data_IF_791825659060
#
_entry.id   IF_791825659060
#
_cell.length_a   1.000
_cell.length_b   1.000
_cell.length_c   1.000
_cell.angle_alpha   90.00
_cell.angle_beta   90.00
_cell.angle_gamma   90.00
#
_symmetry.space_group_name_H-M   'P 1'
#
loop_
_entity.id
_entity.type
_entity.pdbx_description
1 polymer ?
#
# COMPACT_ATOMS: atom_id res chain seq x y z
N UNK A 1 -6.07 -9.35 3.52
CA UNK A 1 -5.93 -8.42 2.82
C UNK A 1 -4.22 -8.16 3.60
N UNK A 2 -3.22 -8.27 2.67
CA UNK A 2 -2.18 -8.22 2.33
C UNK A 2 -1.71 -6.90 1.95
N UNK A 3 -0.53 -6.56 2.46
CA UNK A 3 0.13 -5.23 2.27
C UNK A 3 1.14 -5.28 1.67
N UNK A 4 1.24 -4.81 0.27
CA UNK A 4 2.49 -4.52 -0.60
C UNK A 4 3.02 -2.76 -0.44
N UNK A 5 4.02 -2.74 -0.39
CA UNK A 5 5.02 -1.24 -0.53
C UNK A 5 5.95 -1.37 -1.69
N UNK A 6 6.06 -0.89 -2.72
CA UNK A 6 7.01 -0.58 -3.83
C UNK A 6 7.52 0.91 -3.50
N UNK A 7 9.08 0.78 -2.95
CA UNK A 7 9.64 2.07 -2.86
C UNK A 7 10.49 2.55 -3.43
N UNK A 8 10.41 3.72 -4.53
CA UNK A 8 11.42 4.22 -5.48
C UNK A 8 11.37 5.49 -5.20
N UNK A 9 12.71 5.74 -4.05
CA UNK A 9 12.68 6.80 -3.40
C UNK A 9 13.21 8.23 -4.48
N UNK A 10 14.07 7.89 -5.59
CA UNK A 10 14.44 8.30 -6.70
C UNK A 10 13.69 9.11 -7.49
N UNK A 11 12.02 8.51 -7.54
CA UNK A 11 11.12 8.73 -8.83
C UNK A 11 10.72 9.67 -8.24
N UNK A 12 10.59 11.06 -9.28
CA UNK A 12 10.00 12.05 -9.18
C UNK A 12 8.48 12.70 -9.89
N UNK A 13 7.62 13.28 -8.56
CA UNK A 13 6.32 13.22 -8.93
C UNK A 13 5.45 13.60 -10.37
N UNK A 14 6.71 14.80 -10.98
CA UNK A 14 6.73 15.18 -12.30
C UNK A 14 6.47 14.65 -13.73
N UNK A 15 7.63 13.44 -13.50
CA UNK A 15 7.64 12.19 -14.41
C UNK A 15 6.73 11.56 -14.00
N UNK A 16 6.06 10.76 -12.31
CA UNK A 16 5.42 9.35 -12.49
C UNK A 16 4.14 10.36 -12.98
N UNK A 17 3.46 10.99 -12.64
CA UNK A 17 2.12 11.53 -13.15
C UNK A 17 2.25 12.01 -14.00
N UNK A 18 3.05 12.49 -15.43
CA UNK A 18 2.95 13.09 -16.38
C UNK A 18 2.97 12.23 -17.32
N UNK A 19 3.88 11.52 -17.62
CA UNK A 19 4.75 10.43 -18.52
C UNK A 19 3.26 9.32 -18.92
N UNK A 20 3.09 9.37 -20.21
CA UNK A 20 1.82 8.53 -20.50
C UNK A 20 2.20 7.22 -20.85
N UNK A 21 3.45 7.04 -20.93
CA UNK A 21 3.76 5.60 -21.29
C UNK A 21 4.03 5.06 -20.10
N UNK A 22 3.94 5.27 -19.32
CA UNK A 22 3.94 4.24 -17.71
C UNK A 22 2.41 3.83 -17.76
N UNK A 23 2.19 2.66 -18.38
CA UNK A 23 0.58 2.35 -18.85
C UNK A 23 0.08 1.43 -17.64
N UNK A 24 1.18 0.63 -16.68
CA UNK A 24 0.79 -0.12 -15.24
C UNK A 24 0.69 1.05 -14.18
N UNK A 25 1.61 1.98 -13.82
CA UNK A 25 0.82 2.85 -13.01
C UNK A 25 -0.08 3.54 -13.25
N UNK A 26 -0.27 4.29 -14.26
CA UNK A 26 -1.90 4.80 -15.05
C UNK A 26 -2.63 3.92 -14.61
N UNK A 27 -3.17 2.88 -14.90
CA UNK A 27 -3.99 1.79 -14.33
C UNK A 27 -3.68 1.39 -12.43
N UNK A 28 -3.22 1.70 -11.88
CA UNK A 28 -3.06 2.01 -10.66
C UNK A 28 -3.41 3.70 -10.35
N UNK A 29 -3.37 4.57 -10.88
CA UNK A 29 -4.07 5.61 -10.75
C UNK A 29 -5.24 5.92 -10.85
N UNK A 30 -5.51 5.27 -11.89
CA UNK A 30 -7.36 4.87 -12.14
C UNK A 30 -8.30 4.72 -11.43
N UNK A 31 -7.39 3.51 -10.99
CA UNK A 31 -8.35 2.62 -9.69
C UNK A 31 -7.83 3.04 -8.23
N UNK A 32 -7.18 3.58 -7.64
CA UNK A 32 -6.81 4.19 -6.69
C UNK A 32 -6.60 5.59 -5.94
N UNK A 33 -6.33 5.92 -5.33
CA UNK A 33 -5.87 7.47 -5.12
C UNK A 33 -4.15 7.58 -5.04
N UNK A 34 -3.72 9.05 -6.02
CA UNK A 34 -2.35 9.37 -5.76
C UNK A 34 -2.04 10.49 -5.37
N UNK A 35 -0.92 11.26 -5.16
CA UNK A 35 -0.74 12.43 -5.33
C UNK A 35 0.48 13.09 -4.72
N UNK A 36 1.14 13.84 -4.72
CA UNK A 36 2.00 14.65 -3.91
C UNK A 36 1.73 14.19 -2.44
N UNK A 37 3.43 14.47 -1.78
CA UNK A 37 3.41 14.55 -0.53
C UNK A 37 4.15 15.31 0.41
N UNK A 38 3.93 16.30 1.43
CA UNK A 38 4.51 16.90 1.95
C UNK A 38 5.63 15.74 2.51
N UNK A 39 6.72 16.46 2.32
CA UNK A 39 7.91 15.48 2.99
C UNK A 39 7.99 15.88 4.76
N UNK A 40 7.29 15.86 5.41
CA UNK A 40 6.85 15.70 6.89
C UNK A 40 7.31 14.36 7.72
N UNK A 41 8.09 14.04 7.88
CA UNK A 41 8.59 12.51 8.54
C UNK A 41 8.83 11.12 7.86
N UNK A 42 8.62 10.05 7.58
CA UNK A 42 8.96 8.86 7.38
C UNK A 42 7.58 8.01 7.05
N UNK A 43 7.99 7.72 6.04
CA UNK A 43 6.70 6.82 5.32
C UNK A 43 5.87 5.62 6.54
N UNK A 44 7.02 4.91 6.71
CA UNK A 44 6.85 3.82 7.17
C UNK A 44 6.55 3.76 9.18
N UNK A 45 6.62 5.17 9.99
CA UNK A 45 6.39 5.43 10.88
C UNK A 45 5.45 5.38 11.47
N UNK A 46 4.43 4.26 12.43
CA UNK A 46 3.53 4.63 13.05
C UNK A 46 3.34 5.41 14.20
N UNK A 47 4.26 5.51 15.05
CA UNK A 47 4.68 6.07 16.31
C UNK A 47 6.14 6.06 16.93
N UNK A 48 6.08 7.03 17.35
CA UNK A 48 7.40 7.58 18.52
C UNK A 48 6.54 7.47 19.78
N UNK A 49 7.84 7.06 20.87
CA UNK A 49 7.94 7.04 22.36
C UNK A 49 9.18 7.48 22.46
N UNK A 50 9.15 7.71 23.95
CA UNK A 50 11.00 8.34 24.42
C UNK A 50 11.81 7.05 23.96
N UNK A 51 11.90 5.85 23.88
CA UNK A 51 12.61 5.04 23.39
C UNK A 51 12.96 4.43 22.23
N UNK A 52 11.70 4.05 21.92
CA UNK A 52 11.39 3.63 20.44
C UNK A 52 10.24 4.39 19.72
N UNK A 53 10.68 3.97 17.99
CA UNK A 53 9.90 4.36 16.92
C UNK A 53 9.54 3.01 16.83
N UNK A 54 8.09 2.83 16.61
CA UNK A 54 7.57 1.90 16.44
C UNK A 54 6.74 2.10 14.76
N UNK A 55 7.52 0.87 13.84
CA UNK A 55 7.59 1.23 12.80
C UNK A 55 6.48 0.46 12.06
N UNK A 56 5.60 0.43 10.76
CA UNK A 56 4.63 -0.54 10.22
C UNK A 56 4.92 -2.13 10.22
N UNK A 57 5.71 -1.86 9.39
CA UNK A 57 6.45 -3.38 9.94
C UNK A 57 6.90 -4.60 11.37
N UNK A 58 6.79 -3.45 12.13
CA UNK A 58 6.99 -4.15 13.56
C UNK A 58 5.62 -3.78 14.37
N UNK A 59 4.96 -3.00 13.51
CA UNK A 59 3.67 -3.22 13.94
C UNK A 59 2.81 -4.31 13.45
N UNK A 60 2.90 -4.61 12.36
CA UNK A 60 1.90 -5.60 11.95
C UNK A 60 3.07 -7.28 12.39
N UNK A 61 4.18 -6.84 12.52
CA UNK A 61 4.94 -8.39 13.42
C UNK A 61 4.77 -8.84 14.86
N UNK A 62 4.11 -7.42 15.90
CA UNK A 62 3.49 -7.46 17.08
C UNK A 62 2.14 -7.99 16.76
N UNK A 63 1.83 -8.20 15.61
CA UNK A 63 -0.06 -8.84 15.50
C UNK A 63 0.34 -10.30 14.78
N UNK A 64 1.36 -10.85 14.77
CA UNK A 64 2.09 -12.20 14.28
C UNK A 64 1.92 -12.60 12.57
N UNK A 65 2.11 -11.26 11.88
CA UNK A 65 1.83 -10.90 10.73
C UNK A 65 3.31 -12.10 10.00
N UNK A 66 3.15 -12.17 8.96
CA UNK A 66 4.57 -12.65 8.27
C UNK A 66 4.88 -11.78 7.31
N UNK A 67 5.82 -10.56 7.72
CA UNK A 67 6.67 -9.62 6.98
C UNK A 67 7.82 -9.92 6.38
N UNK A 68 7.76 -9.10 5.14
CA UNK A 68 9.31 -9.16 4.56
C UNK A 68 9.83 -7.47 3.90
N UNK A 69 11.11 -7.59 4.24
CA UNK A 69 11.72 -6.32 4.10
C UNK A 69 12.75 -6.81 2.94
N UNK A 70 12.92 -6.70 1.73
CA UNK A 70 13.76 -6.93 0.69
C UNK A 70 14.46 -5.71 -0.34
N UNK A 71 15.53 -5.81 -0.77
CA UNK A 71 15.75 -4.87 -1.72
C UNK A 71 16.14 -5.84 -3.18
N UNK A 72 16.29 -6.88 -3.13
CA UNK A 72 16.27 -8.04 -4.00
C UNK A 72 15.44 -8.29 -4.84
N UNK A 73 15.28 -8.09 -6.54
CA UNK A 73 14.12 -8.15 -7.14
C UNK A 73 13.85 -9.77 -7.60
N UNK A 74 14.64 -10.29 -6.98
CA UNK A 74 14.49 -11.95 -7.16
C UNK A 74 13.58 -12.16 -5.93
N UNK A 75 13.85 -11.74 -4.79
CA UNK A 75 13.38 -12.04 -3.37
C UNK A 75 11.67 -11.67 -3.67
N UNK A 76 12.17 -10.48 -4.06
CA UNK A 76 10.66 -9.98 -4.62
C UNK A 76 9.50 -11.03 -5.07
N UNK A 77 10.34 -11.45 -6.39
CA UNK A 77 9.19 -12.11 -7.04
C UNK A 77 9.17 -13.36 -7.00
N UNK A 78 9.63 -13.98 -5.79
CA UNK A 78 10.12 -15.18 -5.72
C UNK A 78 8.74 -15.09 -4.13
N UNK A 79 8.75 -14.00 -3.79
CA UNK A 79 7.43 -13.70 -2.70
C UNK A 79 6.00 -13.83 -3.14
N UNK A 80 5.73 -12.41 -4.12
CA UNK A 80 4.81 -12.18 -4.97
C UNK A 80 4.46 -13.55 -5.09
N UNK A 81 5.11 -14.82 -6.01
CA UNK A 81 4.48 -15.80 -6.48
C UNK A 81 4.32 -16.74 -5.37
N UNK A 82 5.11 -17.07 -4.58
CA UNK A 82 4.41 -18.06 -3.89
C UNK A 82 3.25 -18.01 -2.58
N UNK A 83 2.93 -16.47 -2.28
CA UNK A 83 2.01 -15.99 -1.64
C UNK A 83 2.11 -16.04 -0.12
N UNK A 84 3.83 -16.18 0.13
CA UNK A 84 3.48 -16.47 1.86
C UNK A 84 4.31 -15.00 2.49
N UNK A 85 3.24 -14.03 2.23
CA UNK A 85 3.35 -12.80 3.16
C UNK A 85 1.78 -12.35 3.82
N UNK A 86 2.25 -11.35 4.62
CA UNK A 86 1.49 -10.33 4.74
C UNK A 86 1.48 -8.51 4.78
N UNK A 87 2.78 -8.74 4.74
CA UNK A 87 3.02 -7.41 4.88
C UNK A 87 4.87 -7.64 3.59
N UNK A 88 4.63 -7.03 2.81
CA UNK A 88 6.08 -7.19 1.92
C UNK A 88 6.16 -5.89 1.38
N UNK A 89 7.46 -5.27 1.91
CA UNK A 89 8.58 -4.16 1.51
C UNK A 89 9.50 -4.84 0.25
N UNK A 90 9.49 -3.33 -0.95
CA UNK A 90 10.77 -3.59 -1.74
C UNK A 90 11.12 -2.26 -2.00
N UNK A 91 12.05 -2.02 -0.89
CA UNK A 91 13.51 -1.11 -1.44
C UNK A 91 13.81 -1.33 -2.33
N UNK A 92 13.69 -0.74 -3.77
CA UNK A 92 14.11 -0.56 -4.91
C UNK A 92 15.77 0.11 -5.19
N UNK A 93 16.59 -0.83 -4.44
CA UNK A 93 18.24 -0.38 -4.40
C UNK A 93 18.55 -0.18 -6.11
N UNK A 94 18.60 -1.66 -6.60
CA UNK A 94 18.48 -1.36 -8.41
C UNK A 94 18.61 -0.23 -8.92
N UNK A 95 17.73 0.82 -8.56
CA UNK A 95 17.34 2.24 -9.37
C UNK A 95 18.26 2.99 -8.95
N UNK A 96 18.77 4.19 -9.55
CA UNK A 96 19.65 5.15 -8.96
C UNK A 96 18.57 6.25 -7.64
N UNK A 97 19.49 6.79 -6.72
CA UNK A 97 19.06 7.55 -6.00
C UNK A 97 18.44 8.50 -6.25
N UNK A 98 18.99 9.39 -7.20
CA UNK A 98 18.34 10.49 -7.72
C UNK A 98 18.80 10.28 -9.08
N UNK A 99 18.56 11.59 -9.94
CA UNK A 99 18.44 11.86 -11.27
C UNK A 99 18.12 10.81 -12.54
N UNK A 100 16.86 10.11 -12.32
CA UNK A 100 16.25 9.03 -13.25
C UNK A 100 16.25 9.42 -14.61
N UNK A 101 16.37 8.87 -15.40
CA UNK A 101 16.53 8.20 -16.69
C UNK A 101 14.99 8.17 -17.15
N UNK A 102 14.49 8.68 -18.51
CA UNK A 102 13.35 7.77 -19.15
C UNK A 102 13.42 6.36 -19.33
N UNK A 103 14.66 6.09 -19.23
CA UNK A 103 14.47 4.39 -19.03
C UNK A 103 14.59 4.10 -17.96
N UNK A 104 15.11 4.48 -16.56
CA UNK A 104 14.33 4.33 -15.63
C UNK A 104 12.94 4.42 -15.25
N UNK A 105 11.98 5.27 -15.55
CA UNK A 105 10.51 5.11 -15.42
C UNK A 105 10.35 4.29 -15.92
N UNK A 106 10.45 3.93 -17.21
CA UNK A 106 9.86 2.49 -18.17
C UNK A 106 10.16 1.50 -17.75
N UNK A 107 11.34 1.03 -17.24
CA UNK A 107 11.79 0.02 -16.37
C UNK A 107 10.99 -0.11 -14.87
N UNK A 108 10.77 0.83 -14.37
CA UNK A 108 9.99 0.59 -12.96
C UNK A 108 8.44 0.40 -13.28
N UNK A 109 8.10 0.68 -14.48
CA UNK A 109 6.57 0.54 -15.17
C UNK A 109 6.63 -0.81 -15.36
N UNK A 110 7.81 -1.50 -15.96
CA UNK A 110 7.43 -3.10 -16.70
C UNK A 110 7.49 -3.64 -15.25
N UNK A 111 8.64 -3.61 -14.13
CA UNK A 111 8.66 -4.02 -13.28
C UNK A 111 7.34 -3.88 -12.14
N UNK A 112 6.49 -2.80 -11.97
CA UNK A 112 5.42 -3.19 -11.26
C UNK A 112 4.04 -3.89 -11.97
N UNK A 113 4.16 -3.27 -13.55
CA UNK A 113 3.99 -4.99 -14.68
C UNK A 113 3.74 -6.38 -14.02
N UNK A 114 4.79 -6.58 -14.09
CA UNK A 114 5.39 -7.89 -13.92
C UNK A 114 4.85 -8.40 -11.81
N UNK A 115 5.23 -7.54 -11.38
CA UNK A 115 4.74 -7.75 -9.80
C UNK A 115 2.79 -7.63 -9.72
N UNK A 116 2.22 -6.74 -10.38
CA UNK A 116 0.85 -7.18 -10.30
C UNK A 116 0.22 -8.32 -10.93
N UNK A 117 1.07 -8.96 -11.59
CA UNK A 117 0.34 -10.56 -12.40
C UNK A 117 0.37 -11.49 -11.30
N UNK A 118 1.17 -11.72 -9.76
CA UNK A 118 1.34 -12.58 -9.27
C UNK A 118 0.01 -12.32 -8.00
N UNK A 119 -0.37 -10.49 -7.98
CA UNK A 119 -1.05 -10.63 -6.77
C UNK A 119 -2.71 -11.04 -6.93
N UNK A 120 -3.38 -11.01 -5.89
CA UNK A 120 -4.93 -11.26 -5.38
C UNK A 120 -5.67 -9.95 -5.26
N UNK A 121 -7.02 -10.29 -5.54
CA UNK A 121 -7.72 -8.60 -5.30
C UNK A 121 -7.57 -8.31 -3.80
N UNK A 122 -7.46 -9.13 -2.63
CA UNK A 122 -7.31 -8.78 -1.49
C UNK A 122 -5.73 -8.33 -0.84
N UNK A 123 -5.29 -7.89 -1.98
CA UNK A 123 -4.23 -6.83 -1.84
C UNK A 123 -4.15 -5.58 -1.72
N UNK A 124 -3.50 -4.49 -0.67
CA UNK A 124 -3.36 -3.18 -0.74
C UNK A 124 -1.87 -3.22 -1.18
N UNK A 125 -1.96 -2.26 -2.66
CA UNK A 125 -0.35 -1.90 -3.13
C UNK A 125 -0.24 -0.34 -2.73
N UNK A 126 0.97 0.26 -2.64
CA UNK A 126 1.41 1.04 -2.46
C UNK A 126 2.73 1.37 -3.20
N UNK A 127 3.10 2.45 -3.92
CA UNK A 127 4.22 2.82 -5.08
C UNK A 127 4.26 3.89 -4.47
N UNK A 128 5.96 3.95 -3.56
CA UNK A 128 6.20 4.97 -3.30
C UNK A 128 7.37 5.54 -3.77
N UNK A 129 7.05 7.08 -4.30
CA UNK A 129 8.17 7.81 -5.04
C UNK A 129 8.93 8.49 -4.29
N UNK A 130 9.37 9.71 -4.80
CA UNK A 130 10.16 10.94 -4.03
C UNK A 130 9.07 11.80 -3.71
N UNK A 131 8.50 11.99 -2.56
CA UNK A 131 7.58 12.59 -2.07
C UNK A 131 5.97 12.53 -2.92
N UNK A 132 6.00 11.51 -3.17
CA UNK A 132 4.53 11.32 -3.56
C UNK A 132 4.20 9.80 -3.46
N UNK A 133 3.04 9.13 -3.88
CA UNK A 133 2.45 8.23 -3.90
C UNK A 133 1.65 7.56 -4.85
N UNK A 134 1.20 6.42 -5.00
CA UNK A 134 -0.17 5.90 -5.36
C UNK A 134 -0.53 4.65 -4.72
N UNK A 135 -1.51 4.76 -4.36
CA UNK A 135 -2.14 3.68 -3.11
C UNK A 135 -3.71 3.30 -4.24
N UNK A 136 -3.47 1.97 -3.71
CA UNK A 136 -4.46 1.01 -4.23
C UNK A 136 -4.82 -0.14 -3.54
N UNK A 137 -6.00 -0.21 -3.36
CA UNK A 137 -7.28 -1.66 -2.80
C UNK A 137 -8.10 -1.36 -2.81
N UNK A 138 -8.92 -2.99 -3.50
CA UNK A 138 -9.99 -3.25 -3.69
C UNK A 138 -11.17 -2.50 -2.82
N UNK A 139 -10.45 -2.14 -1.14
CA UNK A 139 -11.49 -1.39 -0.36
C UNK A 139 -11.00 -0.10 -0.21
N UNK A 140 -10.05 1.12 -1.21
CA UNK A 140 -10.33 1.63 -0.56
C UNK A 140 -11.15 3.06 -1.08
N UNK A 141 -11.81 4.03 -0.23
CA UNK A 141 -12.97 4.75 -0.48
C UNK A 141 -12.30 6.12 -1.12
N UNK A 142 -10.53 6.18 -1.53
CA UNK A 142 -10.57 7.28 -2.54
C UNK A 142 -10.00 7.02 -3.56
N UNK A 143 -10.31 7.47 -4.68
CA UNK A 143 -10.15 8.11 -5.67
C UNK A 143 -9.87 8.98 -6.45
N UNK A 144 -8.79 8.88 -7.51
CA UNK A 144 -8.46 9.82 -8.25
C UNK A 144 -7.14 11.18 -7.45
N UNK A 145 -6.69 12.27 -7.64
CA UNK A 145 -5.96 12.80 -7.08
C UNK A 145 -6.15 13.40 -5.66
N UNK A 146 -5.52 13.30 -4.95
CA UNK A 146 -5.66 13.10 -3.39
C UNK A 146 -4.41 14.75 -2.53
N UNK A 147 -4.85 15.52 -2.16
CA UNK A 147 -4.67 16.62 -2.05
C UNK A 147 -4.01 16.78 -0.87
N UNK A 148 -2.43 17.50 -0.26
CA UNK A 148 -2.37 17.60 1.11
C UNK A 148 -1.72 16.82 2.07
N UNK A 149 -2.21 15.90 1.46
CA UNK A 149 -1.12 14.63 2.14
C UNK A 149 0.34 14.46 2.99
N UNK A 150 0.49 14.45 4.41
CA UNK A 150 2.09 13.97 4.67
C UNK A 150 2.44 12.57 4.37
N UNK A 151 3.79 12.51 4.24
CA UNK A 151 4.21 11.51 4.25
C UNK A 151 4.28 10.60 5.28
N UNK A 152 4.06 11.02 6.66
CA UNK A 152 3.66 10.31 7.52
C UNK A 152 2.14 9.75 7.79
N UNK A 153 1.52 9.78 6.66
CA UNK A 153 0.17 9.87 6.81
C UNK A 153 -0.13 8.41 6.00
N UNK A 154 1.26 7.81 5.40
CA UNK A 154 1.02 6.49 4.58
C UNK A 154 0.89 5.40 6.14
N UNK A 155 1.56 5.44 6.60
CA UNK A 155 1.34 4.27 7.34
C UNK A 155 0.21 3.96 8.08
N UNK A 156 -0.37 5.02 8.87
CA UNK A 156 -1.53 4.77 9.50
C UNK A 156 -2.87 4.62 8.62
N UNK A 157 -2.54 5.28 7.52
CA UNK A 157 -3.72 4.56 6.06
C UNK A 157 -3.60 3.68 5.68
N UNK A 158 -2.31 2.82 5.96
CA UNK A 158 -2.11 1.16 5.29
C UNK A 158 -2.43 0.60 6.44
N UNK A 159 -2.37 0.70 7.67
CA UNK A 159 -2.32 -0.13 9.28
C UNK A 159 -4.07 0.03 9.01
N UNK A 160 -4.93 0.93 9.07
CA UNK A 160 -6.42 1.10 9.14
C UNK A 160 -7.09 0.11 7.41
N UNK A 161 -6.49 0.49 6.55
CA UNK A 161 -6.52 -0.27 5.29
C UNK A 161 -6.21 -1.78 5.75
N UNK A 162 -5.68 -2.35 6.36
CA UNK A 162 -5.39 -3.87 6.41
C UNK A 162 -6.60 -4.22 7.84
N UNK A 163 -7.10 -3.62 7.79
CA UNK A 163 -8.12 -3.62 9.38
C UNK A 163 -7.71 -3.65 10.45
N UNK A 164 -6.56 -3.21 10.56
CA UNK A 164 -5.95 -2.47 12.29
C UNK A 164 -5.94 -1.64 12.87
N UNK A 165 -6.30 -1.62 14.25
CA UNK A 165 -7.02 -0.05 14.87
C UNK A 165 -5.18 0.24 15.15
N UNK A 166 -5.23 1.86 14.96
CA UNK A 166 -4.49 2.70 15.52
C UNK A 166 -4.07 2.56 16.59
N UNK A 167 -2.26 2.75 16.68
CA UNK A 167 -2.00 3.28 18.03
C UNK A 167 -2.70 4.45 18.98
N UNK A 168 -2.72 4.67 19.92
CA UNK A 168 -3.09 6.03 20.33
C UNK A 168 -2.06 6.98 20.11
N UNK A 169 -0.96 6.93 19.94
CA UNK A 169 -0.19 7.98 19.94
C UNK A 169 0.53 7.56 18.17
N UNK A 170 -0.22 7.76 17.73
CA UNK A 170 -0.13 7.61 16.03
C UNK A 170 0.71 8.84 15.53
N UNK A 171 1.50 8.86 14.71
CA UNK A 171 2.01 9.49 13.41
C UNK A 171 1.33 9.90 12.71
N UNK A 172 1.11 11.48 12.28
CA UNK A 172 -0.12 11.57 11.18
C UNK A 172 -1.07 11.12 11.48
N UNK A 173 -2.17 11.24 10.29
CA UNK A 173 -3.60 10.45 10.09
C UNK A 173 -3.71 9.79 8.67
N UNK A 174 -4.64 8.67 9.32
CA UNK A 174 -5.16 8.00 7.87
C UNK A 174 -6.03 8.59 7.23
N UNK A 175 -6.10 8.88 6.07
CA UNK A 175 -7.11 9.71 4.78
C UNK A 175 -8.38 8.47 5.07
N UNK A 176 -8.30 7.35 5.71
CA UNK A 176 -9.41 6.69 5.41
C UNK A 176 -10.23 6.44 6.91
N UNK A 177 -9.74 6.77 7.77
CA UNK A 177 -10.71 7.76 9.66
C UNK A 177 -12.21 7.84 9.36
N UNK A 178 -13.02 6.61 9.92
CA UNK A 178 -14.28 7.08 9.73
C UNK A 178 -14.82 7.20 8.61
N UNK A 179 -14.18 6.66 7.31
CA UNK A 179 -15.02 6.08 6.07
C UNK A 179 -15.47 4.50 6.50
N UNK A 180 -16.80 4.33 5.31
CA UNK A 180 -16.99 3.01 5.02
C UNK A 180 -15.95 2.78 4.09
N UNK A 181 -15.35 1.59 4.17
CA UNK A 181 -14.60 0.91 3.45
C UNK A 181 -15.13 0.34 1.90
N UNK A 182 -14.36 0.05 0.72
CA UNK A 182 -15.50 -0.08 -0.16
C UNK A 182 -15.24 -1.43 -0.24
N UNK A 183 -16.43 -2.02 -0.11
CA UNK A 183 -16.76 -3.41 0.30
C UNK A 183 -17.61 -4.01 -1.21
N UNK A 184 -15.88 -4.82 -1.61
CA UNK A 184 -16.76 -5.68 -2.88
C UNK A 184 -16.98 -6.28 -2.73
N UNK A 185 -17.45 -7.15 -2.02
CA UNK A 185 -18.59 -7.83 -1.44
C UNK A 185 -20.13 -7.00 -2.07
N UNK A 186 -20.15 -7.05 -3.08
CA UNK A 186 -21.74 -6.23 -3.21
C UNK A 186 -23.17 -6.33 -2.63
N UNK A 187 -22.66 -6.63 -1.41
CA UNK A 187 -23.81 -7.48 -0.09
C UNK A 187 -23.82 -6.15 0.76
N UNK A 188 -24.85 -5.82 0.84
CA UNK A 188 -24.93 -4.46 2.05
C UNK A 188 -24.86 -5.41 3.33
N UNK A 189 -24.66 -4.63 4.38
CA UNK A 189 -24.27 -5.29 6.04
C UNK A 189 -25.96 -6.01 5.85
N UNK A 190 -27.12 -5.59 5.42
CA UNK A 190 -27.97 -6.81 5.99
C UNK A 190 -27.58 -7.76 4.80
N UNK A 191 -27.23 -8.13 3.73
CA UNK A 191 -26.89 -8.92 3.16
C UNK A 191 -25.66 -10.08 3.80
N UNK A 192 -24.74 -9.07 4.37
CA UNK A 192 -24.07 -9.81 4.87
C UNK A 192 -24.33 -10.74 6.23
N UNK A 193 -25.19 -10.07 6.67
CA UNK A 193 -25.87 -10.32 7.74
C UNK A 193 -26.64 -11.88 7.89
N UNK A 194 -27.87 -11.76 6.40
CA UNK A 194 -28.36 -13.15 5.83
C UNK A 194 -27.51 -14.21 5.27
N UNK A 195 -25.94 -13.44 5.53
CA UNK A 195 -25.04 -14.40 5.02
C UNK A 195 -24.38 -15.36 6.13
N UNK A 196 -24.33 -14.30 7.35
CA UNK A 196 -23.73 -15.67 8.62
C UNK A 196 -24.83 -16.57 9.22
N UNK A 197 -26.50 -15.91 9.32
CA UNK A 197 -27.55 -16.64 9.23
C UNK A 197 -27.26 -17.97 8.46
N UNK A 198 -27.20 -17.80 7.34
CA UNK A 198 -26.98 -19.11 6.49
C UNK A 198 -25.76 -19.94 7.05
N UNK A 199 -25.09 -19.49 6.78
CA UNK A 199 -23.73 -20.55 7.27
C UNK A 199 -23.37 -20.66 8.34
N UNK A 200 -24.43 -20.29 9.95
CA UNK A 200 -24.58 -20.39 10.83
C UNK A 200 -25.31 -21.73 10.74
N UNK A 201 -26.56 -21.88 9.74
CA UNK A 201 -27.26 -23.41 9.61
C UNK A 201 -26.26 -24.47 9.40
N UNK A 202 -25.37 -24.13 8.69
CA UNK A 202 -24.65 -25.16 7.71
C UNK A 202 -23.53 -25.57 8.85
N UNK A 203 -23.61 -24.89 9.84
CA UNK A 203 -22.39 -25.32 10.44
C UNK A 203 -20.84 -24.91 10.16
N UNK A 204 -20.50 -23.73 9.24
CA UNK A 204 -19.08 -23.44 8.69
C UNK A 204 -18.53 -22.24 9.71
N UNK A 205 -19.79 -21.41 10.74
CA UNK A 205 -18.84 -20.79 11.88
C UNK A 205 -19.86 -21.27 13.30
#
# INVERSE_FOLDING_TARGET
MNVLVLNFSGAEPVTLFADERLENLRRLMDMGCFGELNSSGEWNVLARQENHTLTLMEYFQQADKLCVDTSDPVTLREKLSVGDWDYLQYSAASFPAENWSADDYLRLDNDLGEALQELDDDTAITVLGKNCFVLVSAINPISGEHKGGSTSDIAPTLAQLAGYPLPSATEGKSWVDGMELNNTSGLTADEQEILRDRLSGLGYV
#
